data_IF_907596031843
#
_entry.id   IF_907596031843
#
_cell.length_a   1.000
_cell.length_b   1.000
_cell.length_c   1.000
_cell.angle_alpha   90.00
_cell.angle_beta   90.00
_cell.angle_gamma   90.00
#
_symmetry.space_group_name_H-M   'P 1'
#
loop_
_entity.id
_entity.type
_entity.pdbx_description
1 polymer ?
#
# COMPACT_ATOMS: atom_id res chain seq x y z
N UNK A 1 -5.91 -12.88 2.25
CA UNK A 1 -7.29 -12.76 1.15
C UNK A 1 -7.44 -11.68 1.64
N UNK A 2 -7.83 -10.61 0.36
CA UNK A 2 -8.47 -9.16 -0.28
C UNK A 2 -10.21 -9.56 0.61
N UNK A 3 -10.87 -8.65 1.25
CA UNK A 3 -12.04 -8.70 0.87
C UNK A 3 -12.26 -7.33 1.44
N UNK A 4 -13.32 -6.66 1.14
CA UNK A 4 -13.85 -5.12 1.67
C UNK A 4 -13.55 -4.92 2.86
N UNK A 5 -13.39 -3.58 3.09
CA UNK A 5 -12.56 -3.41 3.98
C UNK A 5 -13.91 -2.23 4.84
N UNK A 6 -14.77 -2.18 4.73
CA UNK A 6 -16.47 -2.00 5.42
C UNK A 6 -16.51 -3.33 6.46
N UNK A 7 -16.32 -4.44 6.07
CA UNK A 7 -16.87 -5.76 6.51
C UNK A 7 -15.76 -5.74 7.67
N UNK A 8 -14.76 -5.05 7.85
CA UNK A 8 -13.60 -5.46 8.75
C UNK A 8 -13.20 -3.90 9.70
N UNK A 9 -14.35 -2.65 9.53
CA UNK A 9 -13.86 -1.31 9.70
C UNK A 9 -13.54 -1.71 11.34
N UNK A 10 -13.65 -2.13 12.31
CA UNK A 10 -13.40 -1.97 14.02
C UNK A 10 -12.36 -2.58 14.19
N UNK A 11 -12.43 -3.77 13.10
CA UNK A 11 -10.94 -4.53 13.26
C UNK A 11 -9.66 -3.59 12.84
N UNK A 12 -10.05 -3.40 11.56
CA UNK A 12 -8.97 -2.22 11.00
C UNK A 12 -8.49 -1.32 11.80
N UNK A 13 -9.39 -0.43 12.38
CA UNK A 13 -9.33 0.86 13.22
C UNK A 13 -8.38 0.52 14.19
N UNK A 14 -9.12 -1.01 14.98
CA UNK A 14 -8.35 -1.36 16.42
C UNK A 14 -6.85 -1.62 16.06
N UNK A 15 -6.37 -2.29 15.05
CA UNK A 15 -4.85 -2.08 14.74
C UNK A 15 -4.30 -1.30 14.50
N UNK A 16 -4.80 -0.07 13.68
CA UNK A 16 -4.07 1.24 13.60
C UNK A 16 -3.94 1.54 15.04
N UNK A 17 -4.67 1.72 15.37
CA UNK A 17 -4.53 2.54 16.99
C UNK A 17 -3.57 1.41 18.00
N UNK A 18 -3.23 0.10 17.66
CA UNK A 18 -2.19 -0.11 18.53
C UNK A 18 -1.05 0.45 17.64
N UNK A 19 -0.51 0.60 16.63
CA UNK A 19 0.31 0.87 15.43
C UNK A 19 1.01 2.44 15.96
N UNK A 20 -0.03 3.03 16.44
CA UNK A 20 -0.10 4.43 16.46
C UNK A 20 1.45 4.90 16.91
N UNK A 21 1.36 4.49 18.32
CA UNK A 21 2.95 5.21 18.90
C UNK A 21 3.86 4.11 18.81
N UNK A 22 3.87 3.35 17.69
CA UNK A 22 5.17 2.49 17.42
C UNK A 22 5.93 3.06 16.34
N UNK A 23 7.42 2.76 15.78
CA UNK A 23 7.99 2.98 15.22
C UNK A 23 7.88 2.63 13.29
N UNK A 24 6.37 1.72 13.44
CA UNK A 24 5.82 0.99 12.19
C UNK A 24 4.90 2.37 11.45
N UNK A 25 4.42 3.83 12.06
CA UNK A 25 3.66 4.75 11.43
C UNK A 25 4.30 5.26 10.49
N UNK A 26 6.26 5.45 10.39
CA UNK A 26 6.43 6.12 9.73
C UNK A 26 6.39 5.09 7.91
N UNK A 27 6.19 3.89 8.37
CA UNK A 27 6.01 3.38 6.88
C UNK A 27 4.68 3.59 6.18
N UNK A 28 4.03 4.33 6.72
CA UNK A 28 2.87 4.81 6.18
C UNK A 28 2.57 5.49 5.05
N UNK A 29 2.05 5.33 3.91
CA UNK A 29 2.27 6.18 2.40
C UNK A 29 0.49 6.16 1.59
N UNK A 30 0.85 6.72 0.70
CA UNK A 30 -0.51 6.51 -0.48
C UNK A 30 -1.86 7.34 0.47
N UNK A 31 -2.97 6.65 0.08
CA UNK A 31 -4.01 7.16 1.24
C UNK A 31 -3.91 7.26 2.53
N UNK A 32 -2.85 6.11 3.09
CA UNK A 32 -2.92 6.32 4.59
C UNK A 32 -2.35 7.81 4.91
N UNK A 33 -2.16 8.60 4.61
CA UNK A 33 -1.72 10.48 4.57
C UNK A 33 -1.66 10.33 6.17
N UNK A 34 -3.00 9.87 6.88
CA UNK A 34 -3.57 9.93 7.87
C UNK A 34 -3.47 9.03 8.69
N UNK A 35 -3.17 8.92 9.97
CA UNK A 35 -2.76 7.97 10.92
C UNK A 35 -3.87 6.79 11.21
N UNK A 36 -5.00 7.12 10.68
CA UNK A 36 -6.26 6.26 11.10
C UNK A 36 -7.07 6.69 9.47
N UNK A 37 -7.30 5.16 8.94
CA UNK A 37 -7.92 5.47 7.13
C UNK A 37 -9.79 5.70 7.77
N UNK A 38 -9.81 6.43 6.48
CA UNK A 38 -11.51 6.84 6.62
C UNK A 38 -11.82 5.54 5.43
N UNK A 39 -12.52 4.38 6.40
CA UNK A 39 -13.53 3.86 5.70
C UNK A 39 -14.31 3.81 5.58
N UNK A 40 -15.42 3.98 4.14
CA UNK A 40 -16.43 3.94 3.32
C UNK A 40 -17.15 3.03 3.90
N UNK A 41 -18.52 3.19 4.00
CA UNK A 41 -19.31 2.10 4.01
C UNK A 41 -20.08 1.28 2.45
N UNK A 42 -20.17 2.29 1.52
CA UNK A 42 -19.99 1.78 0.29
C UNK A 42 -18.84 1.80 -0.27
N UNK A 43 -18.18 0.99 -1.48
CA UNK A 43 -17.17 1.27 -2.19
C UNK A 43 -17.47 2.60 -3.06
N UNK A 44 -16.20 3.16 -3.20
CA UNK A 44 -16.55 4.37 -4.01
C UNK A 44 -16.08 4.15 -5.32
N UNK A 45 -16.58 5.39 -6.15
CA UNK A 45 -16.04 4.85 -7.75
C UNK A 45 -14.35 5.10 -8.03
N UNK A 46 -13.65 5.66 -7.58
CA UNK A 46 -11.85 5.75 -7.61
C UNK A 46 -11.28 5.32 -6.23
N UNK A 47 -11.59 5.15 -5.24
CA UNK A 47 -11.38 4.52 -4.21
C UNK A 47 -11.89 2.91 -3.97
N UNK A 48 -10.76 2.08 -4.03
CA UNK A 48 -11.14 0.62 -3.09
C UNK A 48 -9.83 0.44 -1.65
N UNK A 49 -11.14 -0.01 -0.98
CA UNK A 49 -10.18 -0.25 0.29
C UNK A 49 -10.37 -1.76 0.81
N UNK A 50 -9.43 -2.30 1.42
CA UNK A 50 -9.58 -3.93 1.66
C UNK A 50 -8.57 -4.24 3.25
N UNK A 51 -9.74 -4.98 3.58
CA UNK A 51 -8.53 -5.89 4.68
C UNK A 51 -8.31 -7.03 4.19
N UNK A 52 -7.16 -7.15 4.27
CA UNK A 52 -6.50 -8.73 4.11
C UNK A 52 -6.79 -9.33 5.66
N UNK A 53 -7.36 -10.76 5.04
CA UNK A 53 -7.29 -11.43 6.27
C UNK A 53 -6.85 -12.89 6.47
N UNK A 54 -6.21 -13.34 6.81
CA UNK A 54 -5.02 -14.90 7.59
C UNK A 54 -6.83 -15.45 7.39
N UNK A 55 -6.27 -17.42 7.04
CA UNK A 55 -7.27 -18.17 7.18
C UNK A 55 -8.51 -18.15 8.06
N UNK A 56 -8.55 -17.71 9.72
CA UNK A 56 -9.10 -18.14 10.61
C UNK A 56 -9.76 -16.59 10.84
N UNK A 57 -9.73 -15.65 9.52
CA UNK A 57 -10.37 -14.38 9.31
C UNK A 57 -10.41 -13.22 9.75
N UNK A 58 -8.98 -13.51 10.58
CA UNK A 58 -8.36 -12.53 11.33
C UNK A 58 -7.50 -11.77 10.11
N UNK A 59 -7.70 -9.72 10.57
CA UNK A 59 -7.34 -8.93 10.00
C UNK A 59 -5.63 -8.71 10.40
N UNK A 60 -4.84 -9.18 9.24
CA UNK A 60 -3.34 -8.92 9.35
C UNK A 60 -2.53 -8.36 8.64
N UNK A 61 -3.42 -7.45 7.30
CA UNK A 61 -2.89 -6.09 6.81
C UNK A 61 -4.51 -5.23 6.55
N UNK A 62 -3.96 -4.21 5.80
CA UNK A 62 -4.77 -3.35 5.50
C UNK A 62 -4.44 -2.67 3.63
N UNK A 63 -5.41 -2.58 2.71
CA UNK A 63 -4.65 -1.96 1.55
C UNK A 63 -6.07 -1.13 1.09
N UNK A 64 -5.11 -0.11 0.47
CA UNK A 64 -5.74 1.06 0.15
C UNK A 64 -5.41 1.59 -1.42
N UNK A 65 -5.98 1.82 -2.82
CA UNK A 65 -6.01 2.88 -3.49
C UNK A 65 -6.82 3.49 -4.15
N UNK A 66 -6.26 4.57 -5.01
CA UNK A 66 -7.04 5.36 -5.64
C UNK A 66 -6.99 4.81 -6.97
N UNK A 67 -7.95 5.56 -8.58
CA UNK A 67 -7.96 4.64 -9.81
C UNK A 67 -8.56 6.06 -10.34
N UNK A 68 -7.36 6.73 -11.24
CA UNK A 68 -8.02 7.74 -12.14
C UNK A 68 -8.52 7.33 -13.37
N UNK A 69 -9.46 7.31 -13.48
CA UNK A 69 -10.22 6.70 -14.85
C UNK A 69 -10.02 7.02 -16.30
N UNK A 70 -9.71 8.84 -16.17
CA UNK A 70 -9.64 9.33 -17.12
C UNK A 70 -8.34 9.31 -17.96
N UNK A 71 -7.11 8.99 -16.88
CA UNK A 71 -5.70 8.93 -17.41
C UNK A 71 -5.07 7.66 -17.03
N UNK A 72 -6.03 6.83 -17.03
CA UNK A 72 -5.80 5.16 -16.76
C UNK A 72 -4.96 4.42 -15.69
N UNK A 73 -4.99 5.59 -14.67
CA UNK A 73 -4.24 5.58 -13.48
C UNK A 73 -4.53 4.87 -12.37
N UNK A 74 -3.56 4.06 -11.56
CA UNK A 74 -3.59 3.84 -10.27
C UNK A 74 -2.64 3.98 -9.60
N UNK A 75 -2.56 4.99 -8.39
CA UNK A 75 -2.19 5.78 -7.42
C UNK A 75 -2.61 5.65 -6.09
N UNK A 76 -1.73 6.46 -4.90
CA UNK A 76 -1.92 6.93 -3.59
C UNK A 76 -2.02 5.57 -3.23
N UNK A 77 -1.24 4.44 -3.52
CA UNK A 77 -1.16 2.92 -3.06
C UNK A 77 -0.76 3.27 -1.75
N UNK A 78 -1.62 2.46 -0.48
CA UNK A 78 -1.32 2.37 0.81
C UNK A 78 -1.25 1.02 1.12
N UNK A 79 -0.17 0.24 1.81
CA UNK A 79 -0.55 -0.90 2.63
C UNK A 79 0.42 -0.84 3.79
N UNK A 80 -0.65 -1.08 4.75
CA UNK A 80 0.09 -1.28 6.00
C UNK A 80 0.21 -2.98 6.66
N UNK A 81 0.17 -3.46 7.25
CA UNK A 81 1.04 -4.62 7.82
C UNK A 81 0.36 -4.87 9.00
N UNK A 82 -0.36 -5.75 9.54
CA UNK A 82 -0.72 -6.02 11.05
C UNK A 82 0.22 -6.63 12.00
N UNK A 83 0.97 -8.01 10.52
CA UNK A 83 1.49 -9.19 10.83
C UNK A 83 3.10 -9.06 10.30
N UNK A 84 3.63 -8.83 11.01
CA UNK A 84 5.41 -8.05 10.09
C UNK A 84 5.60 -9.42 9.48
N UNK A 85 6.23 -9.21 8.68
CA UNK A 85 6.98 -10.83 8.29
C UNK A 85 6.16 -11.73 7.54
N UNK A 86 4.67 -11.31 7.37
CA UNK A 86 3.88 -12.23 7.07
C UNK A 86 3.59 -12.13 5.83
N UNK A 87 4.25 -13.79 4.78
CA UNK A 87 4.02 -13.57 3.80
C UNK A 87 2.90 -13.17 2.73
N UNK A 88 1.87 -14.16 3.26
CA UNK A 88 0.66 -13.62 3.07
C UNK A 88 0.36 -12.23 2.39
N UNK A 89 0.55 -11.57 3.45
CA UNK A 89 0.32 -9.45 2.63
C UNK A 89 1.45 -9.22 1.72
N UNK A 90 2.52 -9.10 1.47
CA UNK A 90 3.26 -9.60 0.47
C UNK A 90 2.53 -10.15 -1.17
N UNK A 91 2.07 -11.32 -0.69
CA UNK A 91 1.58 -12.20 -1.61
C UNK A 91 0.27 -11.52 -2.11
N UNK A 92 -0.59 -11.51 -1.37
CA UNK A 92 -1.81 -10.66 -1.63
C UNK A 92 -2.22 -9.18 -2.43
N UNK A 93 -0.51 -8.21 -1.66
CA UNK A 93 -0.58 -7.18 -2.42
C UNK A 93 0.12 -7.12 -4.09
N UNK A 94 0.91 -8.33 -4.25
CA UNK A 94 1.47 -8.56 -5.67
C UNK A 94 0.26 -9.21 -6.48
N UNK A 95 -0.61 -10.33 -6.45
CA UNK A 95 -1.52 -10.69 -7.05
C UNK A 95 -2.43 -9.41 -7.20
N UNK A 96 -2.72 -8.54 -6.44
CA UNK A 96 -3.50 -7.58 -6.87
C UNK A 96 -3.13 -6.35 -7.76
N UNK A 97 -1.48 -6.36 -7.41
CA UNK A 97 -0.86 -5.69 -8.60
C UNK A 97 -0.98 -5.56 -10.05
N UNK A 98 -0.82 -7.03 -10.37
CA UNK A 98 -0.56 -8.06 -11.58
C UNK A 98 -1.82 -7.77 -12.06
N UNK A 99 -3.50 -7.68 -11.18
CA UNK A 99 -4.76 -7.56 -11.39
C UNK A 99 -4.80 -6.20 -11.67
N UNK A 100 -4.40 -5.15 -11.19
CA UNK A 100 -4.24 -3.83 -11.86
C UNK A 100 -3.45 -3.61 -13.28
N UNK A 101 -2.18 -4.15 -13.28
CA UNK A 101 -1.57 -3.90 -14.24
C UNK A 101 -1.92 -4.56 -15.91
N UNK A 102 -2.75 -5.68 -15.98
CA UNK A 102 -3.65 -5.79 -16.83
C UNK A 102 -5.01 -4.99 -17.27
N UNK A 103 -5.07 -4.09 -16.34
CA UNK A 103 -6.62 -3.11 -16.63
C UNK A 103 -6.26 -1.89 -16.75
N UNK A 104 -4.79 -1.28 -16.13
CA UNK A 104 -4.61 0.25 -16.41
C UNK A 104 -2.97 0.58 -16.76
N UNK A 105 -3.43 1.60 -17.34
CA UNK A 105 -1.85 2.24 -18.04
C UNK A 105 -0.90 2.47 -17.21
N UNK A 106 -0.59 3.00 -16.27
CA UNK A 106 0.44 3.42 -15.11
C UNK A 106 -0.14 2.85 -13.79
N UNK A 107 0.57 2.23 -13.15
CA UNK A 107 0.62 1.71 -11.48
C UNK A 107 1.67 2.79 -10.64
N UNK A 108 1.31 3.66 -10.01
CA UNK A 108 2.54 3.94 -9.06
C UNK A 108 2.32 4.04 -7.44
N UNK A 109 2.80 3.40 -6.07
CA UNK A 109 3.31 3.28 -5.60
C UNK A 109 4.23 4.28 -4.69
N UNK A 110 4.65 4.21 -2.94
CA UNK A 110 5.67 4.97 -2.36
C UNK A 110 5.94 4.16 -1.29
N UNK A 111 7.40 4.06 -0.96
CA UNK A 111 8.02 3.49 0.05
C UNK A 111 9.23 4.63 1.08
N UNK A 112 9.08 4.93 1.88
CA UNK A 112 10.30 5.17 2.87
C UNK A 112 11.46 4.08 2.62
N UNK A 113 12.71 4.33 2.33
CA UNK A 113 13.78 3.81 2.23
C UNK A 113 14.10 2.23 3.02
N UNK A 114 13.70 2.93 4.08
CA UNK A 114 14.07 2.08 5.40
C UNK A 114 13.04 0.86 5.76
N UNK A 115 12.15 0.83 4.55
CA UNK A 115 10.91 -0.34 4.13
C UNK A 115 11.22 -1.31 4.38
N UNK A 116 11.70 -2.76 4.68
CA UNK A 116 11.66 -4.04 4.57
C UNK A 116 10.99 -4.36 3.41
N UNK A 117 9.81 -3.35 3.06
CA UNK A 117 8.81 -4.20 1.65
C UNK A 117 9.86 -4.09 0.54
N UNK A 118 11.02 -2.83 0.74
CA UNK A 118 11.41 -2.07 -0.60
C UNK A 118 12.40 -3.44 -1.88
N UNK A 119 12.77 -4.43 -1.14
CA UNK A 119 13.05 -5.28 -0.96
C UNK A 119 12.54 -6.18 -2.37
N UNK A 120 10.84 -6.34 -1.67
CA UNK A 120 9.63 -7.17 -2.92
C UNK A 120 9.27 -6.18 -4.07
N UNK A 121 9.96 -4.50 -3.51
CA UNK A 121 8.90 -3.71 -4.46
C UNK A 121 9.95 -3.60 -5.53
N UNK A 122 11.48 -3.65 -5.44
CA UNK A 122 12.42 -3.25 -5.79
C UNK A 122 12.49 -5.01 -6.99
N UNK A 123 12.06 -6.19 -6.74
CA UNK A 123 11.81 -7.64 -7.24
C UNK A 123 10.53 -7.53 -8.37
N UNK A 124 10.00 -6.92 -7.84
CA UNK A 124 8.55 -6.84 -8.39
C UNK A 124 8.77 -6.12 -9.60
N UNK A 125 9.13 -4.23 -9.48
CA UNK A 125 9.44 -3.65 -10.75
C UNK A 125 10.24 -4.07 -12.09
N UNK A 126 11.30 -4.45 -11.41
CA UNK A 126 12.27 -5.21 -12.24
C UNK A 126 11.46 -6.29 -13.27
N UNK A 127 10.78 -7.18 -12.51
CA UNK A 127 9.84 -8.32 -13.05
C UNK A 127 9.04 -7.48 -14.25
N UNK A 128 8.54 -6.37 -13.68
CA UNK A 128 7.49 -5.21 -15.16
C UNK A 128 8.75 -4.28 -15.86
N UNK A 129 9.64 -4.35 -15.56
CA UNK A 129 10.74 -3.22 -16.01
C UNK A 129 10.03 -2.11 -16.23
N UNK A 130 9.59 -1.62 -14.90
CA UNK A 130 8.95 -0.47 -13.99
C UNK A 130 10.21 0.36 -13.65
N UNK A 131 9.93 1.47 -13.34
CA UNK A 131 11.30 2.60 -13.26
C UNK A 131 10.77 2.93 -11.62
N UNK A 132 12.36 3.50 -10.82
CA UNK A 132 12.34 3.24 -9.44
C UNK A 132 12.57 5.16 -9.39
N UNK A 133 12.08 6.26 -8.99
CA UNK A 133 12.21 7.47 -8.59
C UNK A 133 12.75 7.95 -7.21
N UNK A 134 14.14 8.41 -6.48
CA UNK A 134 14.39 8.57 -5.18
C UNK A 134 14.55 10.07 -4.96
N UNK A 135 13.44 10.57 -4.25
CA UNK A 135 13.63 11.91 -3.35
C UNK A 135 14.44 11.65 -2.17
N UNK A 136 15.67 12.16 -2.21
CA UNK A 136 17.14 12.20 -1.15
C UNK A 136 17.05 12.79 -0.19
N UNK A 137 16.49 12.20 1.17
CA UNK A 137 16.55 13.06 2.53
C UNK A 137 15.39 13.46 2.59
N UNK A 138 13.76 13.16 2.12
CA UNK A 138 12.86 13.51 1.90
C UNK A 138 12.09 13.58 3.78
N UNK A 139 12.11 11.98 4.15
CA UNK A 139 11.92 11.65 5.25
C UNK A 139 12.88 11.79 6.43
N UNK A 140 11.97 12.38 7.68
CA UNK A 140 13.25 12.63 8.76
C UNK A 140 12.33 11.08 10.16
N UNK A 141 12.67 10.97 10.46
CA UNK A 141 12.31 9.50 11.74
C UNK A 141 12.57 10.59 13.04
N UNK A 142 11.81 10.06 13.96
CA UNK A 142 12.26 10.59 15.50
C UNK A 142 13.55 10.82 16.01
N UNK A 143 14.41 10.09 15.83
CA UNK A 143 15.65 9.79 15.84
C UNK A 143 16.21 11.15 15.11
N UNK A 144 15.85 11.43 14.41
CA UNK A 144 16.22 12.90 13.98
C UNK A 144 17.53 12.16 12.29
N UNK A 145 17.15 11.14 11.96
CA UNK A 145 17.97 10.36 10.57
C UNK A 145 17.26 10.98 9.38
N UNK A 146 17.52 11.07 8.47
CA UNK A 146 16.61 11.11 7.12
C UNK A 146 17.11 9.78 5.92
N UNK A 147 15.55 9.52 5.36
CA UNK A 147 15.34 8.30 4.57
C UNK A 147 14.87 9.18 3.36
N UNK A 148 15.15 8.39 2.32
CA UNK A 148 14.65 8.67 0.69
C UNK A 148 12.83 8.21 1.17
N UNK A 149 12.41 8.92 0.23
CA UNK A 149 11.14 8.59 -0.17
C UNK A 149 11.17 8.26 -1.95
N UNK A 150 10.88 7.08 -1.84
CA UNK A 150 10.94 6.50 -3.22
C UNK A 150 9.62 6.26 -3.75
N UNK A 151 9.47 6.44 -5.01
CA UNK A 151 8.04 6.81 -6.16
C UNK A 151 8.33 5.02 -6.99
N UNK A 152 7.63 4.12 -6.96
CA UNK A 152 7.78 2.88 -7.85
C UNK A 152 6.68 2.99 -8.92
N UNK A 153 6.87 2.77 -10.00
CA UNK A 153 6.21 3.03 -11.41
C UNK A 153 6.07 1.77 -12.29
N UNK A 154 5.22 1.20 -12.96
CA UNK A 154 4.66 0.57 -13.95
C UNK A 154 3.89 1.13 -14.88
N UNK A 155 4.29 1.51 -16.30
CA UNK A 155 3.71 1.42 -17.44
C UNK A 155 3.68 0.53 -18.18
N UNK A 156 2.20 0.67 -18.63
CA UNK A 156 1.97 -0.68 -19.67
C UNK A 156 1.29 -0.02 -20.66
N UNK A 157 1.29 -0.90 -21.86
CA UNK A 157 0.69 -0.75 -23.24
C UNK A 157 -0.75 -0.63 -23.45
N UNK A 158 -1.43 -0.64 -22.38
CA UNK A 158 -2.77 -0.68 -21.95
C UNK A 158 -3.29 0.62 -21.72
N UNK A 159 -3.99 0.53 -23.35
CA UNK A 159 -4.72 2.20 -23.44
C UNK A 159 -5.65 1.93 -23.10
#
# INVERSE_FOLDING_TARGET
MLVPAALYRNEIEKEFQKCYYTDDMMYVTGCLGNWLPNIGNCPDYDRFQYAIVNKDNKVIGYLDYRVDHYVSKVHSVGIFSFDRGNALIGKDLFDKFEELISRFHRIEWRATSCNPACRGYDSFIKKYNGNKHILKDSIKDKDGNYHDDIIYEIITDNK
#
